data_IF_706159546777
#
_entry.id   IF_706159546777
#
_cell.length_a   1.000
_cell.length_b   1.000
_cell.length_c   1.000
_cell.angle_alpha   90.00
_cell.angle_beta   90.00
_cell.angle_gamma   90.00
#
_symmetry.space_group_name_H-M   'P 1'
#
loop_
_entity.id
_entity.type
_entity.pdbx_description
1 polymer ?
#
# COMPACT_ATOMS: atom_id res chain seq x y z
N UNK A 1 67.89 31.54 -66.78
CA UNK A 1 68.30 30.37 -66.83
C UNK A 1 67.16 29.73 -65.95
N UNK A 2 66.11 30.19 -66.48
CA UNK A 2 65.10 29.37 -66.80
C UNK A 2 64.78 27.91 -66.19
N UNK A 3 63.79 27.78 -65.41
CA UNK A 3 62.12 27.15 -65.74
C UNK A 3 62.46 25.16 -65.70
N UNK A 4 61.79 25.01 -64.87
CA UNK A 4 60.61 23.84 -65.27
C UNK A 4 59.49 23.34 -64.29
N UNK A 5 58.47 23.98 -63.51
CA UNK A 5 57.12 23.76 -64.03
C UNK A 5 56.64 22.42 -63.14
N UNK A 6 55.87 22.18 -62.76
CA UNK A 6 54.37 22.17 -62.65
C UNK A 6 53.66 21.73 -61.43
N UNK A 7 52.82 22.81 -60.72
CA UNK A 7 51.42 22.83 -61.22
C UNK A 7 50.95 21.48 -60.60
N UNK A 8 49.97 20.66 -60.08
CA UNK A 8 48.97 21.63 -59.06
C UNK A 8 48.25 20.70 -58.05
N UNK A 9 47.99 20.77 -56.98
CA UNK A 9 46.21 21.28 -57.11
C UNK A 9 45.83 20.97 -55.31
N UNK A 10 44.59 21.91 -55.47
CA UNK A 10 43.82 22.02 -53.98
C UNK A 10 44.17 22.47 -52.96
N UNK A 11 43.28 23.19 -52.25
CA UNK A 11 42.22 24.03 -52.11
C UNK A 11 41.58 23.40 -50.35
N UNK A 12 41.33 24.22 -50.31
CA UNK A 12 40.31 23.98 -48.67
C UNK A 12 41.07 23.98 -47.58
N UNK A 13 41.19 24.47 -46.70
CA UNK A 13 40.38 24.82 -45.46
C UNK A 13 39.74 23.94 -44.56
N UNK A 14 40.14 24.18 -43.30
CA UNK A 14 39.35 24.07 -41.99
C UNK A 14 40.30 24.32 -41.06
N UNK A 15 40.26 25.51 -40.30
CA UNK A 15 39.89 26.37 -39.02
C UNK A 15 40.26 25.01 -38.07
N UNK A 16 41.49 24.83 -36.82
CA UNK A 16 41.34 24.36 -35.82
C UNK A 16 40.10 24.24 -35.02
N UNK A 17 39.24 23.64 -35.30
CA UNK A 17 38.09 23.65 -34.06
C UNK A 17 38.25 21.95 -33.21
N UNK A 18 39.26 22.23 -32.39
CA UNK A 18 39.26 20.90 -31.41
C UNK A 18 37.97 20.93 -30.48
N UNK A 19 36.73 19.55 -31.38
CA UNK A 19 35.47 19.27 -30.67
C UNK A 19 35.71 18.38 -30.08
N UNK A 20 36.04 18.87 -28.39
CA UNK A 20 36.37 17.53 -27.28
C UNK A 20 35.03 16.85 -27.55
N UNK A 21 34.38 15.73 -27.93
CA UNK A 21 33.09 14.75 -27.81
C UNK A 21 32.94 14.88 -26.04
N UNK A 22 31.16 15.28 -26.25
CA UNK A 22 30.90 15.42 -24.53
C UNK A 22 31.38 14.18 -23.83
N UNK A 23 31.54 13.96 -22.44
CA UNK A 23 31.89 12.73 -22.21
C UNK A 23 30.72 11.45 -22.30
N UNK A 24 30.88 9.95 -22.29
CA UNK A 24 29.72 9.26 -22.49
C UNK A 24 29.31 9.19 -21.21
N UNK A 25 29.83 9.84 -19.50
CA UNK A 25 29.35 9.84 -18.34
C UNK A 25 28.17 10.11 -18.62
N UNK A 26 27.27 10.99 -19.36
CA UNK A 26 26.39 11.79 -18.92
C UNK A 26 25.35 10.80 -19.37
N UNK A 27 25.43 10.02 -20.63
CA UNK A 27 24.63 8.87 -21.05
C UNK A 27 24.21 7.73 -20.03
N UNK A 28 25.44 7.24 -19.85
CA UNK A 28 25.48 6.27 -18.82
C UNK A 28 24.64 6.44 -17.43
N UNK A 29 25.07 7.41 -17.30
CA UNK A 29 24.04 8.39 -15.28
C UNK A 29 22.51 8.44 -16.05
N UNK A 30 22.35 9.12 -17.38
CA UNK A 30 20.74 9.00 -17.45
C UNK A 30 20.05 7.53 -17.80
N UNK A 31 20.64 6.68 -18.13
CA UNK A 31 20.31 4.90 -18.19
C UNK A 31 20.47 4.60 -16.97
N UNK A 32 21.25 4.73 -16.19
CA UNK A 32 20.88 4.40 -14.46
C UNK A 32 20.22 4.99 -13.92
N UNK A 33 20.09 6.29 -13.77
CA UNK A 33 18.77 7.29 -13.32
C UNK A 33 17.43 6.09 -13.81
N UNK A 34 17.25 6.06 -15.27
CA UNK A 34 16.30 5.59 -15.77
C UNK A 34 15.64 4.24 -15.51
N UNK A 35 17.09 3.56 -15.16
CA UNK A 35 16.51 2.31 -14.43
C UNK A 35 16.03 2.20 -13.25
N UNK A 36 16.93 2.96 -12.40
CA UNK A 36 16.56 3.01 -11.01
C UNK A 36 14.96 3.52 -10.99
N UNK A 37 14.58 4.68 -11.69
CA UNK A 37 13.14 5.31 -11.77
C UNK A 37 12.31 4.02 -11.82
N UNK A 38 12.37 3.28 -13.34
CA UNK A 38 11.74 2.46 -13.92
C UNK A 38 11.79 1.54 -12.61
N UNK A 39 12.52 0.66 -11.60
CA UNK A 39 12.60 0.10 -10.10
C UNK A 39 11.95 0.64 -9.46
N UNK A 40 11.90 2.02 -8.93
CA UNK A 40 11.28 2.71 -8.46
C UNK A 40 9.51 2.44 -8.69
N UNK A 41 9.07 2.79 -9.56
CA UNK A 41 7.55 2.79 -10.04
C UNK A 41 7.06 1.24 -10.12
N UNK A 42 7.93 0.51 -10.22
CA UNK A 42 7.89 -1.27 -10.58
C UNK A 42 7.40 -1.57 -8.83
N UNK A 43 8.36 -1.17 -7.68
CA UNK A 43 8.63 -1.17 -6.31
C UNK A 43 7.26 -0.34 -5.41
N UNK A 44 6.74 1.23 -6.37
CA UNK A 44 5.70 1.94 -5.92
C UNK A 44 4.00 1.31 -6.05
N UNK A 45 4.60 0.59 -7.21
CA UNK A 45 3.11 -0.35 -7.79
C UNK A 45 3.04 -1.66 -7.13
N UNK A 46 4.02 -2.03 -6.44
CA UNK A 46 3.68 -3.24 -5.39
C UNK A 46 3.39 -3.26 -4.35
N UNK A 47 4.18 -1.71 -3.83
CA UNK A 47 3.58 -1.47 -2.34
C UNK A 47 2.20 -0.84 -2.23
N UNK A 48 2.27 -0.28 -3.67
CA UNK A 48 0.44 0.49 -3.59
C UNK A 48 -0.73 -0.69 -3.55
N UNK A 49 -0.20 -1.83 -4.46
CA UNK A 49 -0.86 -3.19 -4.59
C UNK A 49 -1.08 -3.59 -3.25
N UNK A 50 0.03 -3.75 -2.55
CA UNK A 50 0.42 -4.45 -1.00
C UNK A 50 -0.45 -3.38 -0.09
N UNK A 51 -0.28 -1.93 -0.05
CA UNK A 51 -1.31 -0.78 0.51
C UNK A 51 -2.68 -1.20 0.66
N UNK A 52 -3.28 -1.21 -0.50
CA UNK A 52 -4.76 -1.96 -0.98
C UNK A 52 -4.88 -3.16 -0.10
N UNK A 53 -3.93 -4.19 0.01
CA UNK A 53 -4.26 -5.52 0.69
C UNK A 53 -4.18 -5.27 2.16
N UNK A 54 -3.53 -4.01 2.91
CA UNK A 54 -3.36 -4.17 3.93
C UNK A 54 -4.63 -2.88 4.57
N UNK A 55 -5.63 -2.49 3.67
CA UNK A 55 -7.02 -1.32 3.73
C UNK A 55 -7.93 -2.34 3.69
N UNK A 56 -7.93 -3.70 2.46
CA UNK A 56 -9.13 -4.01 2.02
C UNK A 56 -8.75 -5.07 3.13
N UNK A 57 -9.90 -5.30 3.63
CA UNK A 57 -11.16 -6.07 4.42
C UNK A 57 -11.35 -7.40 3.20
N UNK A 58 -9.81 -8.34 2.84
CA UNK A 58 -10.73 -9.07 1.99
C UNK A 58 -10.00 -10.52 2.99
N UNK A 59 -9.57 -10.34 4.33
CA UNK A 59 -8.99 -11.93 5.30
C UNK A 59 -10.04 -11.81 6.34
N UNK A 60 -11.03 -10.62 6.32
CA UNK A 60 -11.99 -10.69 7.90
C UNK A 60 -10.98 -10.15 9.16
N UNK A 61 -11.79 -9.93 9.92
CA UNK A 61 -11.56 -9.93 11.36
C UNK A 61 -10.13 -10.92 11.54
N UNK A 62 -9.16 -10.91 12.40
CA UNK A 62 -7.72 -11.64 12.75
C UNK A 62 -8.42 -12.05 13.88
N UNK A 63 -8.66 -13.21 14.01
CA UNK A 63 -8.93 -13.98 15.40
C UNK A 63 -7.84 -14.28 16.23
N UNK A 64 -7.72 -13.85 17.26
CA UNK A 64 -6.69 -14.03 18.10
C UNK A 64 -6.84 -14.90 19.72
N UNK A 65 -6.29 -15.69 19.55
CA UNK A 65 -6.56 -16.53 21.57
C UNK A 65 -6.20 -15.43 22.55
N UNK A 66 -6.93 -15.03 23.20
CA UNK A 66 -6.82 -14.09 24.46
C UNK A 66 -6.74 -15.18 25.50
N UNK A 67 -7.41 -16.02 26.07
CA UNK A 67 -7.26 -16.63 27.62
C UNK A 67 -8.55 -17.67 27.64
N UNK A 68 -8.36 -19.06 28.35
CA UNK A 68 -9.34 -19.63 28.20
C UNK A 68 -8.76 -21.56 27.73
N UNK A 69 -9.76 -22.20 27.41
CA UNK A 69 -9.40 -23.44 27.13
C UNK A 69 -9.40 -23.61 24.88
N UNK A 70 -8.28 -23.53 24.50
CA UNK A 70 -7.83 -23.16 23.42
C UNK A 70 -8.60 -24.49 22.17
N UNK A 71 -9.04 -25.64 22.93
CA UNK A 71 -9.79 -26.76 22.58
C UNK A 71 -10.89 -26.79 22.73
N UNK A 72 -11.64 -25.68 23.34
CA UNK A 72 -13.12 -25.75 23.68
C UNK A 72 -13.67 -25.53 22.40
N UNK A 73 -14.98 -26.13 22.47
CA UNK A 73 -15.98 -26.58 21.14
C UNK A 73 -16.70 -24.65 21.11
N UNK A 74 -16.95 -24.27 22.26
CA UNK A 74 -17.80 -23.16 22.60
C UNK A 74 -16.53 -21.83 23.08
N UNK A 75 -16.70 -20.77 22.13
CA UNK A 75 -15.56 -19.64 22.48
C UNK A 75 -16.76 -18.22 22.85
N UNK A 76 -16.01 -17.37 23.70
CA UNK A 76 -16.50 -15.63 23.90
C UNK A 76 -15.55 -15.00 22.73
N UNK A 77 -16.38 -14.27 21.90
CA UNK A 77 -15.45 -13.45 20.83
C UNK A 77 -15.49 -11.84 21.88
N UNK A 78 -14.07 -11.26 21.57
CA UNK A 78 -13.84 -10.31 22.14
C UNK A 78 -13.67 -9.54 20.67
N UNK A 79 -14.94 -8.39 21.03
CA UNK A 79 -14.02 -7.25 19.77
C UNK A 79 -14.22 -5.71 20.49
N UNK A 80 -12.64 -5.70 20.01
CA UNK A 80 -12.00 -4.64 20.77
C UNK A 80 -12.59 -3.32 19.59
N UNK A 81 -13.01 -2.05 19.88
CA UNK A 81 -12.96 -0.77 18.93
C UNK A 81 -11.99 -0.06 20.28
N UNK A 82 -10.95 0.34 19.38
CA UNK A 82 -10.15 1.42 19.79
C UNK A 82 -10.04 2.11 18.64
N UNK A 83 -9.30 3.99 19.74
CA UNK A 83 -9.29 4.89 18.79
C UNK A 83 -11.06 5.29 17.71
N UNK A 84 -10.15 6.29 17.12
CA UNK A 84 -11.43 7.11 16.79
C UNK A 84 -12.52 6.03 15.99
N UNK A 85 -13.99 6.04 15.86
CA UNK A 85 -14.65 5.84 15.09
C UNK A 85 -15.30 6.69 13.57
N UNK A 86 -14.44 5.97 12.42
CA UNK A 86 -14.57 6.75 11.34
C UNK A 86 -13.81 5.73 10.47
N UNK A 87 -14.07 5.77 8.71
CA UNK A 87 -13.68 5.16 7.90
C UNK A 87 -12.11 4.76 8.08
N UNK A 88 -11.49 4.27 7.47
CA UNK A 88 -11.41 2.82 6.93
C UNK A 88 -11.82 1.80 8.24
N UNK A 89 -11.47 2.16 9.65
CA UNK A 89 -11.83 1.36 11.03
C UNK A 89 -13.51 0.86 10.94
N UNK A 90 -14.36 1.41 10.73
CA UNK A 90 -15.80 1.41 11.40
C UNK A 90 -15.81 0.29 10.38
N UNK A 91 -15.65 0.23 8.67
CA UNK A 91 -15.86 -1.44 8.43
C UNK A 91 -15.61 -2.80 8.88
N UNK A 92 -14.15 -2.77 9.58
CA UNK A 92 -13.27 -3.68 10.34
C UNK A 92 -14.28 -3.87 11.53
N UNK A 93 -14.86 -3.04 12.43
CA UNK A 93 -15.83 -3.24 13.48
C UNK A 93 -16.92 -4.21 13.01
N UNK A 94 -17.64 -3.58 11.94
CA UNK A 94 -18.78 -3.64 11.14
C UNK A 94 -18.55 -5.70 10.99
N UNK A 95 -17.42 -6.06 10.30
CA UNK A 95 -16.99 -7.43 9.73
C UNK A 95 -16.54 -7.90 11.48
N UNK A 96 -16.37 -7.78 11.73
CA UNK A 96 -16.13 -8.13 13.41
C UNK A 96 -17.57 -8.89 14.05
N UNK A 97 -17.95 -7.89 14.23
CA UNK A 97 -19.69 -7.80 14.54
C UNK A 97 -20.04 -9.30 13.46
N UNK A 98 -20.02 -9.02 11.85
CA UNK A 98 -20.69 -9.73 11.38
C UNK A 98 -20.16 -11.42 11.63
N UNK A 99 -18.67 -11.54 11.49
CA UNK A 99 -18.14 -12.85 11.49
C UNK A 99 -18.32 -13.87 13.15
N UNK A 100 -18.95 -12.62 13.93
CA UNK A 100 -19.15 -13.05 15.54
C UNK A 100 -20.63 -13.30 15.33
N UNK A 101 -21.35 -12.64 14.99
CA UNK A 101 -22.56 -13.49 14.62
C UNK A 101 -22.64 -14.76 13.72
N UNK A 102 -22.06 -14.95 12.61
CA UNK A 102 -22.08 -16.17 11.79
C UNK A 102 -21.48 -17.00 11.98
N UNK A 103 -20.66 -17.23 13.62
CA UNK A 103 -19.67 -18.44 13.67
C UNK A 103 -20.80 -19.30 15.58
N UNK A 104 -21.45 -20.03 14.88
CA UNK A 104 -22.05 -20.73 15.50
C UNK A 104 -21.35 -21.74 17.03
N UNK A 105 -20.19 -21.08 17.16
CA UNK A 105 -19.15 -21.54 17.81
C UNK A 105 -18.98 -20.18 19.20
N UNK A 106 -19.24 -18.76 18.85
CA UNK A 106 -19.39 -17.80 19.79
C UNK A 106 -20.87 -18.21 20.44
N UNK A 107 -20.45 -17.82 21.44
CA UNK A 107 -21.79 -18.01 22.64
C UNK A 107 -22.11 -16.89 22.89
N UNK A 108 -21.27 -15.94 23.15
CA UNK A 108 -21.56 -14.68 23.37
C UNK A 108 -20.36 -13.49 23.27
N UNK A 109 -20.42 -12.36 23.31
CA UNK A 109 -19.61 -11.37 22.76
C UNK A 109 -19.54 -10.22 24.00
N UNK A 110 -18.33 -9.94 24.36
CA UNK A 110 -17.51 -9.20 24.73
C UNK A 110 -17.11 -7.75 23.81
N UNK A 111 -17.48 -6.91 23.96
CA UNK A 111 -17.42 -5.86 23.83
C UNK A 111 -16.58 -4.55 24.43
N UNK A 112 -15.58 -4.68 24.38
CA UNK A 112 -14.05 -3.78 24.48
C UNK A 112 -13.58 -2.52 24.13
N UNK A 113 -14.37 -1.21 24.90
CA UNK A 113 -14.32 0.29 23.87
C UNK A 113 -13.33 1.26 24.58
N UNK A 114 -12.58 1.53 23.22
CA UNK A 114 -11.33 2.20 24.16
C UNK A 114 -11.57 3.13 22.95
N UNK A 115 -12.40 4.00 22.97
CA UNK A 115 -12.76 5.65 21.87
C UNK A 115 -13.17 6.10 22.63
N UNK A 116 -12.42 7.88 21.93
CA UNK A 116 -12.70 8.72 22.24
C UNK A 116 -14.42 9.29 20.98
N UNK A 117 -14.71 8.19 20.81
CA UNK A 117 -15.74 8.49 19.57
C UNK A 117 -15.78 8.76 18.13
N UNK A 118 -16.45 9.57 17.56
CA UNK A 118 -16.08 9.61 16.33
C UNK A 118 -17.46 10.36 15.18
N UNK A 119 -17.42 9.72 14.00
CA UNK A 119 -18.59 9.95 13.06
C UNK A 119 -19.68 9.63 13.60
N UNK A 120 -20.55 10.55 13.98
CA UNK A 120 -22.17 10.02 14.31
C UNK A 120 -23.04 9.06 13.52
N UNK A 121 -22.94 9.35 12.13
CA UNK A 121 -22.98 8.30 11.26
C UNK A 121 -22.82 7.13 11.57
N UNK A 122 -21.32 6.60 11.36
CA UNK A 122 -20.59 5.17 11.33
C UNK A 122 -20.83 4.76 13.40
N UNK A 123 -21.13 5.21 14.12
CA UNK A 123 -21.53 5.11 15.40
C UNK A 123 -22.83 4.51 15.31
N UNK A 124 -23.60 5.01 14.52
CA UNK A 124 -25.12 5.05 14.18
C UNK A 124 -25.14 3.32 13.43
N UNK A 125 -24.66 3.53 12.75
CA UNK A 125 -24.32 1.83 12.13
C UNK A 125 -23.94 1.02 13.23
N UNK A 126 -22.51 1.08 13.43
CA UNK A 126 -21.95 -0.05 14.42
C UNK A 126 -23.19 -0.40 15.79
N UNK A 127 -23.59 0.62 16.18
CA UNK A 127 -25.11 0.36 17.34
C UNK A 127 -26.19 -0.18 17.23
N UNK A 128 -26.13 0.07 15.56
CA UNK A 128 -27.99 -0.87 14.93
C UNK A 128 -26.62 -2.29 14.55
N UNK A 129 -26.38 -2.59 14.72
CA UNK A 129 -25.62 -4.39 14.40
C UNK A 129 -25.44 -4.74 15.55
N UNK A 130 -25.06 -3.76 16.32
CA UNK A 130 -24.83 -4.89 17.66
C UNK A 130 -26.09 -5.03 18.56
N UNK A 131 -27.30 -3.92 18.42
CA UNK A 131 -28.69 -4.19 18.92
C UNK A 131 -29.25 -5.40 17.67
N UNK A 132 -28.92 -5.58 16.73
CA UNK A 132 -29.64 -6.89 15.72
C UNK A 132 -28.83 -8.26 16.58
N UNK A 133 -27.52 -7.98 16.54
CA UNK A 133 -26.73 -9.00 16.85
C UNK A 133 -27.28 -9.55 18.70
N UNK A 134 -27.45 -8.45 19.29
CA UNK A 134 -28.02 -8.95 20.87
C UNK A 134 -29.38 -9.90 20.67
N UNK A 135 -29.69 -9.58 19.74
CA UNK A 135 -31.05 -10.76 19.87
C UNK A 135 -30.66 -11.69 19.61
N UNK A 136 -29.81 -12.12 19.18
CA UNK A 136 -29.34 -13.79 18.61
C UNK A 136 -28.42 -14.33 19.65
N UNK A 137 -27.47 -13.34 20.05
CA UNK A 137 -26.04 -13.18 21.41
C UNK A 137 -25.91 -12.77 22.35
N UNK A 138 -25.67 -13.25 23.79
CA UNK A 138 -25.44 -12.42 24.39
C UNK A 138 -24.30 -11.17 24.11
#
# INVERSE_FOLDING_TARGET
MQEEQASAETSGEKVTKSSSPAPPARRWMTRSVVVLLMISVLFNLGFYAWYQEYFTIAGGPTEQFETGDQFAADKIAIISITGTIMPPFTERILESIKAAAEDDRVKGILLEIDSPGGLVADSHQIYHRLVELRKKKP
#
